data_IF_249513722563
#
_entry.id   IF_249513722563
#
_cell.length_a   1.000
_cell.length_b   1.000
_cell.length_c   1.000
_cell.angle_alpha   90.00
_cell.angle_beta   90.00
_cell.angle_gamma   90.00
#
_symmetry.space_group_name_H-M   'P 1'
#
loop_
_entity.id
_entity.type
_entity.pdbx_description
1 polymer ?
#
# COMPACT_ATOMS: atom_id res chain seq x y z
N UNK A 1 1.97 -5.27 -14.72
CA UNK A 1 2.03 -4.29 -14.85
C UNK A 1 1.40 -3.34 -14.31
N UNK A 2 -0.35 -3.23 -13.84
CA UNK A 2 -0.86 -3.00 -12.97
C UNK A 2 -0.55 -2.84 -11.23
N UNK A 3 -0.17 -4.36 -11.17
CA UNK A 3 0.64 -3.93 -9.44
C UNK A 3 1.47 -3.02 -9.24
N UNK A 4 2.72 -3.35 -10.02
CA UNK A 4 3.64 -2.54 -9.99
C UNK A 4 3.47 -0.79 -9.83
N UNK A 5 2.65 -0.47 -10.47
CA UNK A 5 1.95 1.06 -10.51
C UNK A 5 1.45 0.91 -9.50
N UNK A 6 0.21 0.47 -8.67
CA UNK A 6 0.08 0.83 -7.00
C UNK A 6 1.00 0.57 -6.51
N UNK A 7 1.61 -0.27 -6.19
CA UNK A 7 2.89 -0.47 -5.33
C UNK A 7 3.81 1.01 -5.31
N UNK A 8 4.13 1.33 -6.54
CA UNK A 8 5.21 2.75 -6.47
C UNK A 8 4.23 3.93 -6.34
N UNK A 9 2.68 3.87 -6.49
CA UNK A 9 1.77 5.01 -6.07
C UNK A 9 1.55 5.00 -4.52
N UNK A 10 1.55 3.49 -4.06
CA UNK A 10 1.55 3.07 -2.45
C UNK A 10 2.68 4.32 -1.82
N UNK A 11 3.64 3.81 -2.13
CA UNK A 11 4.87 4.62 -1.35
C UNK A 11 4.66 6.23 -1.93
N UNK A 12 4.31 6.80 -2.56
CA UNK A 12 3.82 8.27 -2.77
C UNK A 12 3.15 8.61 -1.61
N UNK A 13 1.99 7.49 -1.49
CA UNK A 13 1.17 7.40 -0.30
C UNK A 13 1.64 7.49 1.09
N UNK A 14 2.79 7.29 1.48
CA UNK A 14 3.29 6.98 2.61
C UNK A 14 3.24 5.48 3.14
N UNK A 15 3.27 4.56 2.14
CA UNK A 15 2.35 3.05 2.78
C UNK A 15 4.30 2.16 2.41
N UNK A 16 5.02 2.03 3.72
CA UNK A 16 6.25 0.97 3.32
C UNK A 16 5.67 -0.73 3.38
N UNK A 17 6.76 -0.83 2.68
CA UNK A 17 6.93 -2.64 2.44
C UNK A 17 6.07 -3.45 3.86
N UNK A 18 5.05 -3.94 3.18
CA UNK A 18 4.66 -5.41 4.49
C UNK A 18 5.62 -5.95 5.00
N UNK A 19 5.64 -6.33 6.66
CA UNK A 19 6.28 -6.83 7.65
C UNK A 19 5.89 -7.84 8.02
N UNK A 20 5.96 -9.19 8.51
CA UNK A 20 5.97 -10.12 9.12
C UNK A 20 4.50 -10.58 9.62
N UNK A 21 3.95 -9.45 10.41
CA UNK A 21 2.63 -9.18 10.15
C UNK A 21 1.23 -8.85 9.78
N UNK A 22 1.72 -8.57 8.50
CA UNK A 22 1.23 -8.23 7.80
C UNK A 22 0.22 -8.81 6.72
N UNK A 23 -1.08 -8.72 6.41
CA UNK A 23 -2.11 -9.72 5.85
C UNK A 23 -2.90 -9.37 4.94
N UNK A 24 -3.38 -10.11 4.01
CA UNK A 24 -4.28 -9.50 3.37
C UNK A 24 -4.95 -11.26 2.86
N UNK A 25 -4.82 -11.88 3.76
CA UNK A 25 -5.51 -13.36 3.29
C UNK A 25 -4.86 -14.37 2.77
N UNK A 26 -3.26 -14.19 2.58
CA UNK A 26 -2.38 -15.76 2.15
C UNK A 26 -1.85 -15.60 1.20
N UNK A 27 -1.48 -14.26 -0.04
CA UNK A 27 -0.69 -13.94 -0.73
C UNK A 27 0.22 -12.41 -0.16
N UNK A 28 1.60 -12.83 -0.78
CA UNK A 28 2.10 -11.48 -0.95
C UNK A 28 1.41 -10.20 -1.24
N UNK A 29 0.84 -9.12 -0.39
CA UNK A 29 0.37 -8.46 -1.08
C UNK A 29 0.65 -7.62 -1.67
N UNK A 30 0.17 -6.27 -2.23
CA UNK A 30 0.86 -5.15 -3.29
C UNK A 30 1.78 -4.29 -2.72
N UNK A 31 2.30 -4.33 -1.55
CA UNK A 31 3.27 -3.92 -0.65
C UNK A 31 4.36 -4.97 -0.43
N UNK A 32 4.02 -6.14 -0.55
CA UNK A 32 5.55 -6.69 -0.06
C UNK A 32 6.86 -6.12 -1.06
N UNK A 33 7.51 -7.00 -0.16
CA UNK A 33 8.96 -6.16 -1.05
C UNK A 33 9.52 -7.36 -2.09
N UNK A 34 8.30 -8.27 -2.52
CA UNK A 34 8.40 -9.07 -3.71
C UNK A 34 7.20 -8.77 -4.41
N UNK A 35 7.69 -9.19 -5.56
CA UNK A 35 5.94 -9.46 -6.22
C UNK A 35 5.53 -10.97 -6.30
N UNK A 36 4.74 -11.18 -6.37
CA UNK A 36 3.82 -12.96 -6.33
C UNK A 36 3.29 -13.13 -7.80
N UNK A 37 3.48 -14.24 -8.13
CA UNK A 37 3.34 -15.27 -8.99
C UNK A 37 2.27 -15.88 -8.62
N UNK A 38 0.66 -15.51 -8.68
CA UNK A 38 0.00 -14.49 -9.69
C UNK A 38 0.35 -13.54 -8.56
N UNK A 39 -0.29 -11.97 -9.30
CA UNK A 39 -0.06 -10.98 -8.14
C UNK A 39 -1.34 -10.88 -7.66
N UNK A 40 -1.16 -10.45 -6.00
CA UNK A 40 -2.14 -10.31 -5.26
C UNK A 40 -2.57 -8.80 -6.00
N UNK A 41 -4.11 -8.64 -5.63
CA UNK A 41 -4.36 -6.85 -5.85
C UNK A 41 -4.73 -6.77 -4.67
N UNK A 42 -4.57 -7.08 -3.51
CA UNK A 42 -5.19 -6.44 -2.48
C UNK A 42 -4.21 -6.16 -1.41
N UNK A 43 -4.27 -4.66 -0.71
CA UNK A 43 -3.30 -3.88 0.19
C UNK A 43 -3.32 -5.02 1.05
N UNK A 44 -2.17 -4.92 2.52
CA UNK A 44 -2.46 -5.68 3.74
C UNK A 44 -3.41 -4.27 4.62
N UNK A 45 -3.47 -5.13 5.67
CA UNK A 45 -4.48 -4.67 7.41
C UNK A 45 -3.10 -3.19 7.40
N UNK A 46 -1.88 -3.88 6.69
CA UNK A 46 -0.62 -2.73 7.39
C UNK A 46 -0.76 -1.54 6.94
N UNK A 47 -0.77 -1.69 5.52
CA UNK A 47 -0.74 -0.65 4.11
C UNK A 47 -2.09 0.20 4.69
N UNK A 48 -3.18 -0.44 4.93
CA UNK A 48 -4.40 0.63 5.23
C UNK A 48 -4.08 1.72 6.26
N UNK A 49 -3.20 1.19 7.56
CA UNK A 49 -3.25 1.68 8.77
C UNK A 49 -2.26 2.77 8.11
N UNK A 50 -0.85 2.60 7.71
CA UNK A 50 -0.07 3.79 7.03
C UNK A 50 -0.60 4.57 5.96
N UNK A 51 -1.61 4.12 5.32
CA UNK A 51 -2.42 5.01 4.54
C UNK A 51 -3.00 5.96 5.53
N UNK A 52 -3.59 5.45 6.69
CA UNK A 52 -4.75 6.78 7.31
C UNK A 52 -3.62 7.87 8.00
N UNK A 53 -2.77 6.96 8.66
CA UNK A 53 -1.45 7.59 9.26
C UNK A 53 -1.18 8.74 8.20
N UNK A 54 -0.78 8.49 6.92
CA UNK A 54 0.06 9.14 6.17
C UNK A 54 -0.89 10.40 5.67
N UNK A 55 -2.48 10.20 5.59
CA UNK A 55 -3.54 11.34 5.26
C UNK A 55 -3.79 12.25 6.26
N UNK A 56 -3.33 11.89 7.74
CA UNK A 56 -3.65 12.08 8.74
C UNK A 56 -2.99 13.39 9.50
N UNK A 57 -1.65 12.78 9.64
CA UNK A 57 -0.15 13.48 9.46
C UNK A 57 0.20 14.61 8.65
N UNK A 58 -0.25 14.38 7.13
CA UNK A 58 0.37 15.06 5.96
C UNK A 58 -0.66 16.09 5.46
N UNK A 59 -1.89 15.63 5.41
CA UNK A 59 -3.18 16.07 5.26
C UNK A 59 -3.15 16.74 3.64
N UNK A 60 -2.41 15.97 2.64
CA UNK A 60 -2.28 15.83 1.07
C UNK A 60 -3.02 17.27 0.39
N UNK A 61 -3.10 18.47 0.47
CA UNK A 61 -4.20 18.98 -0.15
C UNK A 61 -4.73 19.03 -1.65
N UNK A 62 -3.63 18.23 -2.76
CA UNK A 62 -3.83 17.91 -4.16
C UNK A 62 -4.78 16.90 -4.56
N UNK A 63 -5.11 15.90 -3.36
CA UNK A 63 -5.72 14.98 -3.62
C UNK A 63 -6.96 15.06 -2.97
N UNK A 64 -7.23 15.99 -2.70
CA UNK A 64 -8.77 16.98 -2.25
C UNK A 64 -9.01 17.35 -3.50
N UNK A 65 -10.35 17.45 -3.16
CA UNK A 65 -11.15 18.08 -4.40
C UNK A 65 -11.05 19.44 -3.75
N UNK A 66 -11.16 20.56 -4.43
CA UNK A 66 -10.79 22.08 -4.48
C UNK A 66 -12.27 22.34 -4.31
#
# INVERSE_FOLDING_TARGET
VAVIMTHEMGHNLGIPHDGNSCTCGGFPCIMSPMISDPPSELFSNCSKAYYQTFLTDHKPQCILNA
#
